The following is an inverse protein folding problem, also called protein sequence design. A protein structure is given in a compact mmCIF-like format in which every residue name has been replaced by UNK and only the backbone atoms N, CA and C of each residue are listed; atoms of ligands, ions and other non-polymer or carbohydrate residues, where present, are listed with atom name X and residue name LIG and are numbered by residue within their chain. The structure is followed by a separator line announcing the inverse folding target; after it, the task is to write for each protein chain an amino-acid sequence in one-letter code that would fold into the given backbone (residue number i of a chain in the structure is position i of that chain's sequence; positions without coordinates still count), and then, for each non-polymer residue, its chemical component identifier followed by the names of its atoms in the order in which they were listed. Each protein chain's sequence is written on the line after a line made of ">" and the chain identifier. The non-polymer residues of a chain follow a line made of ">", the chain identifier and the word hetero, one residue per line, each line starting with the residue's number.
data_IF_515485535676
#
_entry.id   IF_515485535676
#
_cell.length_a   1.000
_cell.length_b   1.000
_cell.length_c   1.000
_cell.angle_alpha   90.00
_cell.angle_beta   90.00
_cell.angle_gamma   90.00
#
_symmetry.space_group_name_H-M   'P 1'
#
loop_
_entity.id
_entity.type
_entity.pdbx_description
1 polymer ?
#
# COMPACT_ATOMS: atom_id res chain seq x y z
N UNK A 1 -18.85 -6.19 9.61
CA UNK A 1 -18.30 -5.29 9.60
C UNK A 1 -18.96 -4.38 8.59
N UNK A 2 -19.56 -3.25 8.36
CA UNK A 2 -19.67 -2.82 7.38
C UNK A 2 -18.66 -2.49 6.42
N UNK A 3 -18.73 -2.39 5.15
CA UNK A 3 -17.65 -1.60 4.22
C UNK A 3 -16.94 -0.79 4.31
N UNK A 4 -17.83 0.10 4.56
CA UNK A 4 -17.46 1.87 4.78
C UNK A 4 -16.10 1.94 5.85
N UNK A 5 -16.33 0.76 7.09
CA UNK A 5 -15.45 0.98 7.99
C UNK A 5 -13.87 0.60 7.94
N UNK A 6 -13.99 -0.09 6.72
CA UNK A 6 -13.12 -0.88 6.36
C UNK A 6 -11.45 0.09 5.88
N UNK A 7 -11.85 1.11 5.42
CA UNK A 7 -10.78 2.47 5.27
C UNK A 7 -10.08 2.81 5.99
N UNK A 8 -10.93 3.77 6.64
CA UNK A 8 -11.07 4.64 8.04
C UNK A 8 -10.22 3.79 9.52
N UNK A 9 -10.85 2.30 9.52
CA UNK A 9 -10.04 1.50 10.95
C UNK A 9 -8.67 0.75 10.27
N UNK A 10 -8.51 0.88 8.64
CA UNK A 10 -7.06 0.35 8.29
C UNK A 10 -6.30 1.63 8.32
N UNK A 11 -6.97 3.26 7.75
CA UNK A 11 -6.25 4.16 8.02
C UNK A 11 -5.60 4.62 9.01
N UNK A 12 -6.93 4.67 10.00
CA UNK A 12 -6.07 4.88 11.53
C UNK A 12 -5.37 4.16 11.99
N UNK A 13 -5.40 2.86 12.44
CA UNK A 13 -4.22 2.37 12.68
C UNK A 13 -2.92 2.26 11.65
N UNK A 14 -3.06 2.47 10.38
CA UNK A 14 -1.54 2.53 9.62
C UNK A 14 -1.17 4.07 10.10
N UNK A 15 -1.87 5.02 10.12
CA UNK A 15 -1.22 6.11 10.89
C UNK A 15 -0.83 6.37 11.75
N UNK A 16 -1.80 5.67 13.24
CA UNK A 16 -0.95 5.72 14.24
C UNK A 16 0.09 5.01 14.36
N UNK A 17 0.04 3.78 13.65
CA UNK A 17 1.51 2.77 13.89
C UNK A 17 2.62 3.78 13.18
N UNK A 18 2.51 3.94 11.55
CA UNK A 18 3.36 5.20 11.40
C UNK A 18 4.51 6.28 12.54
N UNK A 19 3.11 6.89 12.81
CA UNK A 19 3.58 8.03 13.75
C UNK A 19 4.75 7.82 14.95
N UNK A 20 4.03 6.56 15.55
CA UNK A 20 4.82 5.60 17.13
C UNK A 20 5.89 5.44 16.52
N UNK A 21 6.03 4.65 15.24
CA UNK A 21 7.35 4.15 15.10
C UNK A 21 8.23 4.86 14.68
N UNK A 22 8.25 6.07 13.79
CA UNK A 22 8.73 7.70 13.90
C UNK A 22 9.45 8.48 14.65
N UNK A 23 8.49 8.06 16.41
CA UNK A 23 9.20 8.74 17.25
C UNK A 23 9.85 7.82 18.16
N UNK A 24 10.06 6.67 18.12
CA UNK A 24 10.77 5.62 18.72
C UNK A 24 12.01 6.18 18.98
N UNK A 25 13.31 6.57 18.44
CA UNK A 25 14.14 7.62 18.44
C UNK A 25 13.85 8.39 19.65
N UNK A 26 13.16 9.09 19.73
CA UNK A 26 12.71 10.48 20.45
C UNK A 26 12.50 9.71 21.50
N UNK A 27 11.65 8.84 21.64
CA UNK A 27 11.41 8.44 23.24
C UNK A 27 12.03 7.45 24.00
N UNK A 28 13.13 7.02 23.42
CA UNK A 28 14.20 6.42 24.01
C UNK A 28 15.98 7.03 24.05
N UNK A 29 15.11 8.58 23.81
CA UNK A 29 16.51 9.90 23.71
C UNK A 29 17.92 9.65 22.91
N UNK A 30 17.46 9.15 21.73
CA UNK A 30 18.82 8.77 21.03
C UNK A 30 18.49 9.59 19.47
N UNK A 31 18.16 10.25 19.84
CA UNK A 31 17.70 11.33 18.54
C UNK A 31 19.43 11.82 18.14
N UNK A 32 20.06 12.40 19.41
CA UNK A 32 21.61 12.84 19.61
C UNK A 32 22.65 11.48 19.12
N UNK A 33 22.13 10.85 19.09
CA UNK A 33 23.38 9.53 19.55
C UNK A 33 23.20 9.15 17.71
N UNK A 34 24.68 9.24 17.29
CA UNK A 34 24.97 9.15 15.92
C UNK A 34 24.28 7.43 15.42
N UNK A 35 23.73 7.24 14.62
CA UNK A 35 22.90 5.99 13.71
C UNK A 35 23.47 4.92 14.41
N UNK A 36 25.11 5.15 14.12
CA UNK A 36 25.62 3.51 14.29
C UNK A 36 25.79 2.96 15.73
N UNK A 37 25.40 4.08 16.85
CA UNK A 37 25.50 3.66 17.75
C UNK A 37 24.36 3.77 18.97
N UNK A 38 22.98 3.67 18.03
CA UNK A 38 21.58 3.30 18.33
C UNK A 38 21.32 1.98 18.68
N UNK A 39 20.40 2.11 19.58
CA UNK A 39 20.08 0.52 20.15
C UNK A 39 19.15 -0.27 19.12
N UNK A 40 18.99 -1.66 19.67
CA UNK A 40 18.57 -2.50 18.84
C UNK A 40 16.73 -1.53 18.33
N UNK A 41 16.16 -1.21 19.13
CA UNK A 41 14.93 -0.92 18.92
C UNK A 41 15.08 0.50 17.85
N UNK A 42 15.86 1.28 18.34
CA UNK A 42 16.04 2.27 17.62
C UNK A 42 16.04 1.96 16.06
N UNK A 43 17.30 1.38 15.42
CA UNK A 43 17.37 0.75 14.44
C UNK A 43 16.51 -0.44 13.96
N UNK A 44 15.39 -1.03 14.45
CA UNK A 44 14.08 -1.70 13.91
C UNK A 44 13.11 -0.53 13.65
N UNK A 45 13.00 0.45 14.57
CA UNK A 45 11.68 1.52 14.40
C UNK A 45 12.40 2.49 12.97
N UNK A 46 13.79 2.70 13.00
CA UNK A 46 14.29 2.83 11.58
C UNK A 46 13.87 2.11 10.07
N UNK A 47 14.12 1.11 10.54
CA UNK A 47 13.76 -0.06 9.77
C UNK A 47 12.26 -0.14 8.97
N UNK A 48 12.06 -0.02 10.48
CA UNK A 48 10.22 0.07 9.99
C UNK A 48 9.58 1.50 9.34
N UNK A 49 9.85 2.55 9.84
CA UNK A 49 9.94 4.14 9.55
C UNK A 49 10.35 3.80 7.74
N UNK A 50 11.08 3.66 7.29
CA UNK A 50 11.46 3.95 6.18
C UNK A 50 10.99 3.02 4.83
N UNK A 51 10.01 1.87 5.55
CA UNK A 51 9.07 1.38 4.62
C UNK A 51 7.89 2.15 4.76
N UNK A 52 7.60 2.28 6.02
CA UNK A 52 5.90 2.99 6.39
C UNK A 52 5.56 4.00 5.90
N UNK A 53 6.58 4.97 6.09
CA UNK A 53 6.66 6.13 5.34
C UNK A 53 7.70 6.30 3.42
N UNK A 54 7.20 5.50 3.10
CA UNK A 54 7.19 5.41 1.53
C UNK A 54 5.88 5.13 0.65
N UNK A 55 5.97 5.92 0.01
CA UNK A 55 4.67 6.31 -0.66
C UNK A 55 4.52 5.34 -1.47
N UNK A 56 4.94 4.25 -1.73
CA UNK A 56 4.45 2.57 -2.11
C UNK A 56 3.38 2.58 -1.50
N UNK A 57 3.73 2.28 0.55
CA UNK A 57 3.48 1.85 1.07
C UNK A 57 2.34 2.39 1.56
N UNK A 58 1.60 3.48 1.64
CA UNK A 58 0.32 4.09 1.44
C UNK A 58 -0.37 4.03 0.33
N UNK A 59 0.20 3.86 -0.78
CA UNK A 59 -0.28 3.37 -1.88
C UNK A 59 -1.22 2.13 -1.79
N UNK A 60 -0.16 1.16 -1.08
CA UNK A 60 -0.73 -0.23 -0.93
C UNK A 60 -1.34 -0.59 0.17
N UNK A 61 -1.69 0.29 1.22
CA UNK A 61 -3.13 0.59 1.80
C UNK A 61 -4.11 1.08 1.32
N UNK A 62 -4.31 2.09 0.46
CA UNK A 62 -5.43 2.51 -0.52
C UNK A 62 -5.78 1.25 -1.14
N UNK A 63 -4.99 1.05 -2.15
CA UNK A 63 -5.19 -0.43 -3.06
C UNK A 63 -5.76 -1.48 -2.02
N UNK A 64 -4.97 -1.98 -1.18
CA UNK A 64 -5.28 -2.83 -0.20
C UNK A 64 -7.14 -2.94 0.57
N UNK A 65 -7.20 -1.48 0.55
CA UNK A 65 -8.45 -1.05 1.25
C UNK A 65 -9.67 -1.39 0.05
N UNK A 66 -9.83 -0.81 -1.26
CA UNK A 66 -10.24 -0.86 -2.22
C UNK A 66 -10.22 -2.34 -2.06
N UNK A 67 -9.35 -3.36 -2.12
CA UNK A 67 -9.52 -4.63 -2.70
C UNK A 67 -10.27 -5.79 -2.02
N UNK A 68 -10.27 -4.88 -0.59
CA UNK A 68 -11.06 -5.80 0.43
C UNK A 68 -12.79 -5.57 0.48
N UNK A 69 -12.82 -4.64 -0.37
CA UNK A 69 -14.64 -3.83 -0.12
C UNK A 69 -15.29 -4.93 -1.73
N UNK A 70 -14.33 -5.04 -2.68
CA UNK A 70 -14.56 -5.31 -3.57
C UNK A 70 -15.38 -7.16 -3.44
N UNK A 71 -16.17 -7.50 -3.27
CA UNK A 71 -16.81 -8.66 -3.62
C UNK A 71 -17.18 -9.50 -5.04
N UNK A 72 -17.84 -8.99 -6.00
CA UNK A 72 -18.00 -9.60 -7.38
C UNK A 72 -17.06 -8.52 -8.77
N UNK A 73 -16.52 -9.45 -8.92
CA UNK A 73 -15.29 -8.67 -9.82
C UNK A 73 -16.31 -8.46 -10.94
N UNK A 74 -15.98 -6.71 -11.31
CA UNK A 74 -16.69 -6.16 -12.68
C UNK A 74 -17.70 -5.35 -12.23
N UNK A 75 -19.04 -5.24 -11.03
CA UNK A 75 -19.92 -4.42 -10.87
C UNK A 75 -19.04 -2.98 -10.77
N UNK A 76 -19.61 -2.24 -11.76
CA UNK A 76 -19.14 -0.36 -11.25
C UNK A 76 -19.54 -0.28 -10.16
N UNK A 77 -20.24 -0.82 -9.12
CA UNK A 77 -20.50 -0.33 -8.14
C UNK A 77 -19.02 -1.09 -6.75
N UNK A 78 -18.63 -1.99 -7.39
CA UNK A 78 -17.70 -2.49 -6.70
C UNK A 78 -16.43 -1.35 -7.01
N UNK A 79 -16.26 -0.73 -8.11
CA UNK A 79 -14.94 0.42 -8.36
C UNK A 79 -15.42 1.66 -7.50
N UNK A 80 -16.63 2.15 -7.89
CA UNK A 80 -17.10 3.27 -6.91
C UNK A 80 -17.11 2.89 -5.27
N UNK A 81 -16.82 1.65 -4.62
CA UNK A 81 -16.44 1.72 -3.52
C UNK A 81 -15.50 1.06 -2.84
N UNK A 82 -14.93 0.77 -4.26
CA UNK A 82 -13.02 0.52 -3.93
C UNK A 82 -12.32 2.04 -3.88
N UNK A 83 -12.98 2.91 -4.68
CA UNK A 83 -12.86 4.39 -4.83
C UNK A 83 -12.87 4.93 -3.33
N UNK A 84 -14.07 5.09 -2.65
CA UNK A 84 -14.55 5.46 -1.52
C UNK A 84 -13.35 4.62 -0.02
N UNK A 85 -13.37 3.93 -0.35
CA UNK A 85 -12.37 3.03 0.68
C UNK A 85 -10.67 3.28 0.40
N UNK A 86 -10.17 3.14 -0.83
CA UNK A 86 -9.28 4.05 -0.79
C UNK A 86 -8.86 5.57 -0.13
N UNK A 87 -10.02 6.57 -0.56
CA UNK A 87 -10.23 7.90 0.03
C UNK A 87 -10.00 7.92 1.05
N UNK A 88 -10.95 7.17 1.93
CA UNK A 88 -11.13 7.37 3.47
C UNK A 88 -10.17 6.56 4.51
N UNK A 89 -9.50 5.27 3.67
CA UNK A 89 -8.05 4.77 3.93
C UNK A 89 -6.56 6.07 4.70
N UNK A 90 -6.92 6.57 3.11
CA UNK A 90 -5.90 7.43 3.34
C UNK A 90 -6.26 9.02 3.90
N UNK A 91 -7.25 9.33 3.40
CA UNK A 91 -7.42 10.60 4.62
C UNK A 91 -7.59 10.17 6.01
N UNK A 92 -7.91 8.98 6.38
CA UNK A 92 -7.91 8.57 7.84
C UNK A 92 -6.82 8.28 8.32
N UNK A 93 -5.53 7.65 7.52
CA UNK A 93 -4.34 7.78 7.74
C UNK A 93 -3.14 8.68 7.66
N UNK A 94 -3.39 9.70 6.74
CA UNK A 94 -2.86 10.84 7.04
C UNK A 94 -3.44 11.83 8.61
N UNK A 95 -4.90 11.48 8.84
CA UNK A 95 -5.28 12.44 9.92
C UNK A 95 -4.24 12.03 11.23
N UNK A 96 -4.86 10.16 11.52
CA UNK A 96 -4.49 9.75 12.80
C UNK A 96 -2.88 10.35 12.56
N UNK A 97 -1.45 9.91 11.74
CA UNK A 97 -0.63 10.45 11.51
C UNK A 97 0.18 11.77 11.68
N UNK A 98 -0.44 12.81 11.45
CA UNK A 98 -0.32 14.22 12.23
C UNK A 98 -1.14 14.25 13.31
N UNK A 99 -2.33 14.17 13.74
CA UNK A 99 -3.04 13.82 15.31
C UNK A 99 -1.58 13.34 15.98
N UNK A 100 -1.07 12.08 15.98
CA UNK A 100 -0.32 11.37 17.26
C UNK A 100 1.10 12.55 17.03
N UNK A 101 1.79 12.65 15.61
CA UNK A 101 2.84 13.74 15.97
C UNK A 101 2.84 14.82 16.58
N UNK A 102 1.19 15.90 16.09
CA UNK A 102 1.09 16.99 17.24
C UNK A 102 0.95 16.61 18.74
N UNK A 103 0.86 15.71 18.96
CA UNK A 103 0.62 14.87 20.23
C UNK A 103 1.79 14.88 21.10
N UNK A 104 3.30 14.40 19.94
CA UNK A 104 4.69 14.03 20.25
C UNK A 104 5.44 15.18 19.96
N UNK A 105 5.17 15.88 19.44
CA UNK A 105 5.79 17.36 18.55
C UNK A 105 5.93 18.49 19.79
N UNK A 106 4.31 18.13 20.40
CA UNK A 106 3.63 19.41 21.11
C UNK A 106 3.70 20.62 20.23
N UNK A 107 2.84 20.11 18.77
CA UNK A 107 2.99 21.57 17.63
C UNK A 107 1.67 21.38 17.50
N UNK A 108 1.05 22.62 16.66
CA UNK A 108 -0.65 22.20 16.03
C UNK A 108 -0.77 21.33 14.96
N UNK A 109 -1.54 20.99 15.47
CA UNK A 109 -2.41 19.54 14.54
C UNK A 109 -2.52 20.10 13.06
N UNK A 110 -2.77 21.05 12.62
CA UNK A 110 -3.15 21.79 11.43
C UNK A 110 -2.21 22.48 10.35
N UNK A 111 -1.13 21.98 10.43
CA UNK A 111 0.06 22.92 10.19
C UNK A 111 -0.07 22.46 8.44
N UNK A 112 1.05 23.55 7.51
CA UNK A 112 0.87 23.30 5.94
C UNK A 112 0.91 22.12 5.92
N UNK A 113 1.59 20.76 6.32
CA UNK A 113 1.92 19.89 5.83
C UNK A 113 0.72 18.83 5.99
N UNK A 114 0.05 19.00 6.83
CA UNK A 114 -1.43 18.29 7.29
C UNK A 114 -2.04 18.19 6.18
N UNK A 115 -2.15 19.89 5.46
CA UNK A 115 -3.23 20.61 4.72
C UNK A 115 -2.71 19.85 3.64
N UNK A 116 -1.21 20.05 2.92
CA UNK A 116 -0.72 18.77 1.68
C UNK A 116 -1.05 18.07 1.43
N UNK A 117 -1.14 17.09 2.59
CA UNK A 117 -0.75 15.59 2.53
C UNK A 117 -2.60 14.81 2.49
N UNK A 118 -3.36 16.11 3.01
CA UNK A 118 -4.68 15.65 2.67
C UNK A 118 -5.42 15.72 1.76
N UNK A 119 -4.96 16.59 0.72
CA UNK A 119 -5.08 16.99 -0.38
C UNK A 119 -4.85 16.01 -1.08
N UNK A 120 -3.17 15.63 -1.06
CA UNK A 120 -2.65 14.24 -1.74
C UNK A 120 -3.22 13.07 -1.59
N UNK A 121 -3.77 12.70 -0.41
CA UNK A 121 -4.92 11.40 0.04
C UNK A 121 -6.12 11.48 -0.79
N UNK A 122 -6.68 12.95 -0.69
CA UNK A 122 -7.77 12.47 -1.81
C UNK A 122 -7.78 12.75 -2.74
N UNK A 123 -7.22 13.26 -3.28
CA UNK A 123 -6.90 13.07 -4.73
C UNK A 123 -6.09 11.21 -5.49
N UNK A 124 -5.27 11.27 -4.68
CA UNK A 124 -4.57 9.86 -4.84
C UNK A 124 -5.53 8.67 -4.41
N UNK A 125 -6.46 8.39 -3.21
CA UNK A 125 -6.94 7.56 -2.60
C UNK A 125 -7.91 7.01 -3.36
N UNK A 126 -9.01 7.64 -3.89
CA UNK A 126 -10.03 7.28 -4.65
C UNK A 126 -9.39 6.43 -6.07
N UNK A 127 -8.67 6.43 -6.86
CA UNK A 127 -8.32 6.08 -8.06
C UNK A 127 -7.00 4.91 -7.06
N UNK A 128 -6.55 4.88 -6.20
CA UNK A 128 -5.79 3.70 -5.97
C UNK A 128 -6.75 2.56 -5.24
N UNK A 129 -7.72 2.96 -4.40
CA UNK A 129 -8.89 2.28 -3.94
C UNK A 129 -9.26 1.33 -5.42
N UNK A 130 -9.74 2.42 -6.73
CA UNK A 130 -10.41 2.28 -7.65
C UNK A 130 -9.79 0.39 -7.89
N UNK A 131 -8.39 0.87 -7.91
CA UNK A 131 -7.25 -0.26 -8.82
C UNK A 131 -7.62 -1.45 -7.63
N UNK A 132 -7.61 -1.17 -6.40
CA UNK A 132 -7.82 -2.50 -5.55
C UNK A 132 -8.80 -3.38 -5.87
N UNK A 133 -10.11 -2.43 -6.45
CA UNK A 133 -11.28 -3.32 -6.87
C UNK A 133 -10.74 -4.05 -8.36
N UNK A 134 -9.89 -3.56 -9.41
CA UNK A 134 -9.76 -3.89 -10.17
C UNK A 134 -8.94 -5.06 -10.02
N UNK A 135 -7.97 -5.46 -9.35
CA UNK A 135 -7.06 -6.39 -8.58
C UNK A 135 -8.34 -7.99 -9.02
N UNK A 136 -9.43 -7.74 -8.64
CA UNK A 136 -9.92 -8.93 -8.37
C UNK A 136 -10.45 -9.71 -10.10
N UNK A 137 -10.52 -8.75 -10.86
CA UNK A 137 -11.30 -9.19 -12.24
C UNK A 137 -10.48 -9.67 -13.05
N UNK A 138 -10.54 -11.04 -13.58
CA UNK A 138 -10.35 -11.60 -14.27
C UNK A 138 -9.80 -11.15 -15.60
N UNK A 139 -8.07 -11.84 -16.12
CA UNK A 139 -7.58 -11.11 -17.05
C UNK A 139 -6.21 -10.44 -17.04
N UNK A 140 -6.07 -9.38 -17.97
CA UNK A 140 -5.14 -8.74 -17.87
C UNK A 140 -5.19 -7.47 -17.29
N UNK A 141 -6.62 -6.93 -17.05
CA UNK A 141 -6.59 -5.72 -16.24
C UNK A 141 -6.30 -6.04 -14.91
N UNK A 142 -6.76 -7.31 -13.96
CA UNK A 142 -6.52 -7.50 -13.10
C UNK A 142 -5.04 -7.55 -12.79
N UNK A 143 -4.02 -8.30 -13.62
CA UNK A 143 -3.06 -8.47 -13.36
C UNK A 143 -1.91 -7.15 -13.53
N UNK A 144 -2.50 -6.46 -14.84
CA UNK A 144 -1.87 -4.73 -14.48
C UNK A 144 -2.41 -3.96 -12.97
N UNK A 145 -3.41 -3.95 -12.57
CA UNK A 145 -3.97 -3.14 -11.12
C UNK A 145 -2.90 -4.11 -10.12
N UNK A 146 -2.75 -5.24 -10.38
CA UNK A 146 -1.76 -6.33 -9.47
C UNK A 146 -0.52 -5.57 -9.20
N UNK A 147 0.37 -5.19 -10.34
CA UNK A 147 1.50 -4.66 -10.74
C UNK A 147 1.74 -3.20 -10.31
N UNK A 148 0.13 -2.63 -9.93
CA UNK A 148 0.62 -1.30 -9.70
C UNK A 148 1.46 -1.02 -8.49
N UNK A 149 1.07 -1.51 -6.90
CA UNK A 149 1.96 -1.34 -5.83
C UNK A 149 3.72 -2.27 -5.90
N UNK A 150 4.17 -3.69 -6.62
CA UNK A 150 5.15 -3.99 -6.71
C UNK A 150 6.31 -3.25 -7.42
N UNK A 151 5.13 -2.55 -8.68
CA UNK A 151 5.89 -1.98 -9.56
C UNK A 151 6.69 -0.74 -8.48
N UNK A 152 5.09 0.10 -8.40
CA UNK A 152 5.76 1.53 -7.85
C UNK A 152 6.71 1.09 -6.17
N UNK A 153 6.81 -0.08 -5.36
CA UNK A 153 7.76 -0.25 -4.67
C UNK A 153 9.13 -0.42 -5.29
N UNK A 154 9.27 -1.09 -6.18
CA UNK A 154 10.71 -1.15 -7.00
C UNK A 154 11.30 0.13 -7.75
N UNK A 155 10.37 0.45 -8.05
CA UNK A 155 10.40 2.14 -8.65
C UNK A 155 10.88 3.19 -7.64
N UNK A 156 10.39 2.87 -6.65
CA UNK A 156 10.58 3.83 -5.74
C UNK A 156 12.18 3.50 -4.64
N UNK A 157 12.62 2.18 -5.00
CA UNK A 157 13.76 2.03 -4.43
C UNK A 157 14.81 2.22 -5.38
N UNK A 158 14.53 2.20 -6.82
CA UNK A 158 15.15 2.19 -7.68
C UNK A 158 15.57 3.70 -8.06
N UNK A 159 15.10 4.59 -7.94
CA UNK A 159 14.70 6.08 -8.21
C UNK A 159 14.93 6.99 -6.90
N UNK A 160 14.41 6.48 -5.96
CA UNK A 160 14.92 7.05 -4.98
C UNK A 160 15.11 6.41 -3.58
N UNK A 161 16.21 5.53 -3.45
CA UNK A 161 17.14 4.68 -2.42
C UNK A 161 16.65 5.41 -0.84
N UNK A 162 16.72 4.79 0.07
CA UNK A 162 16.56 5.73 1.54
C UNK A 162 18.26 6.18 1.46
N UNK A 163 17.97 6.90 2.10
CA UNK A 163 19.53 7.86 2.39
C UNK A 163 20.86 6.79 2.87
N UNK A 164 21.51 6.98 1.71
CA UNK A 164 23.25 6.03 2.30
C UNK A 164 23.51 6.23 3.75
N UNK A 165 23.50 7.12 4.17
CA UNK A 165 23.89 7.49 5.97
C UNK A 165 23.05 6.63 6.83
N UNK A 166 22.04 6.03 6.57
CA UNK A 166 20.85 4.96 7.80
C UNK A 166 21.49 3.60 6.97
N UNK A 167 22.15 3.39 8.72
CA UNK A 167 22.72 1.57 8.41
C UNK A 167 21.35 1.02 8.21
N UNK A 168 19.98 1.24 8.15
CA UNK A 168 18.93 0.58 7.46
C UNK A 168 19.29 0.62 6.02
N UNK A 169 19.45 1.74 5.66
CA UNK A 169 19.10 2.04 3.92
C UNK A 169 19.25 0.16 3.57
N UNK A 170 20.58 -0.04 3.42
CA UNK A 170 20.58 -1.66 2.36
C UNK A 170 19.49 -2.88 3.03
N UNK A 171 19.64 -2.92 3.82
CA UNK A 171 18.53 -3.87 4.88
C UNK A 171 16.90 -3.60 3.98
N UNK A 172 17.00 -2.57 4.02
CA UNK A 172 15.22 -1.99 3.77
C UNK A 172 14.92 -2.20 2.15
N UNK A 173 16.33 -1.76 1.26
CA UNK A 173 16.39 -1.72 -0.18
C UNK A 173 15.55 -2.83 -0.52
N UNK A 174 17.04 -3.65 -0.11
CA UNK A 174 16.59 -5.66 -0.60
C UNK A 174 15.12 -6.08 0.32
N UNK A 175 14.81 -6.03 1.01
CA UNK A 175 13.68 -6.11 1.60
C UNK A 175 12.43 -5.79 0.70
N UNK A 176 12.67 -4.60 0.38
CA UNK A 176 11.49 -4.31 -0.85
C UNK A 176 11.21 -4.82 -2.20
N UNK A 177 12.56 -4.44 -2.58
CA UNK A 177 12.54 -4.93 -3.62
C UNK A 177 12.70 -6.68 -3.95
N UNK A 178 13.47 -7.18 -3.01
CA UNK A 178 12.35 -9.48 -2.78
C UNK A 178 11.34 -9.17 -2.61
N UNK A 179 10.60 -8.46 -1.84
CA UNK A 179 8.99 -8.31 -1.44
C UNK A 179 8.52 -7.96 -3.16
N UNK A 180 8.62 -7.10 -3.44
CA UNK A 180 8.38 -6.56 -4.48
C UNK A 180 8.55 -7.80 -5.84
N UNK A 181 9.58 -8.64 -6.21
CA UNK A 181 9.66 -9.38 -7.06
C UNK A 181 8.83 -10.59 -6.60
N UNK A 182 8.74 -10.75 -5.88
CA UNK A 182 8.04 -11.87 -5.28
C UNK A 182 6.37 -11.64 -5.13
N UNK A 183 5.78 -10.36 -4.74
CA UNK A 183 4.73 -10.10 -5.53
C UNK A 183 4.15 -9.98 -6.86
N UNK A 184 4.99 -9.50 -7.37
CA UNK A 184 5.06 -9.83 -8.83
C UNK A 184 5.13 -10.94 -9.72
N UNK A 185 5.89 -12.16 -9.39
CA UNK A 185 6.02 -13.92 -9.61
C UNK A 185 4.32 -13.77 -8.99
N UNK A 186 3.91 -13.69 -8.08
CA UNK A 186 2.55 -14.40 -7.64
C UNK A 186 0.89 -13.95 -9.06
N UNK A 187 1.52 -12.59 -8.55
CA UNK A 187 0.76 -11.49 -9.86
C UNK A 187 0.51 -12.30 -11.25
N UNK A 188 1.68 -12.65 -11.44
CA UNK A 188 1.72 -13.47 -13.22
C UNK A 188 1.48 -14.87 -12.94
N UNK A 189 2.26 -15.29 -12.06
CA UNK A 189 1.36 -17.05 -11.65
C UNK A 189 -0.31 -16.89 -11.68
N UNK A 190 -0.91 -16.39 -10.82
CA UNK A 190 -2.48 -16.30 -11.04
C UNK A 190 -2.82 -15.49 -12.24
N UNK A 191 -2.39 -15.10 -13.17
CA UNK A 191 -3.07 -14.49 -14.41
C UNK A 191 -2.83 -15.83 -14.99
N UNK A 192 -1.28 -16.33 -14.93
CA UNK A 192 -1.04 -17.39 -16.28
C UNK A 192 -1.85 -18.86 -15.45
N UNK A 193 -2.39 -19.11 -14.29
CA UNK A 193 -3.44 -20.20 -13.98
C UNK A 193 -4.90 -19.86 -14.40
N UNK A 194 -4.98 -18.35 -14.30
CA UNK A 194 -6.41 -18.48 -14.93
C UNK A 194 -6.34 -18.48 -16.53
N UNK A 195 -5.10 -17.76 -17.15
CA UNK A 195 -5.53 -17.83 -18.75
C UNK A 195 -6.00 -19.35 -18.91
N UNK A 196 -4.80 -20.59 -18.61
CA UNK A 196 -5.12 -22.01 -18.90
C UNK A 196 -6.17 -22.74 -19.01
N UNK A 197 -7.02 -22.17 -17.51
CA UNK A 197 -8.62 -22.71 -17.47
C UNK A 197 -9.14 -22.15 -18.48
N UNK A 198 -9.29 -20.90 -19.04
CA UNK A 198 -9.93 -20.36 -19.97
C UNK A 198 -9.65 -21.09 -21.05
N UNK A 199 -8.70 -21.47 -21.60
CA UNK A 199 -8.51 -22.09 -22.69
C UNK A 199 -9.10 -23.56 -22.76
N UNK A 200 -8.71 -24.40 -21.71
CA UNK A 200 -9.64 -25.72 -21.79
C UNK A 200 -11.15 -25.47 -21.63
N UNK A 201 -11.81 -24.76 -21.31
CA UNK A 201 -13.03 -24.21 -21.10
C UNK A 201 -13.53 -24.00 -22.76
N UNK A 202 -12.74 -23.53 -23.80
CA UNK A 202 -13.00 -22.72 -25.09
C UNK A 202 -12.84 -24.28 -26.07
N UNK A 203 -11.83 -25.01 -25.56
CA UNK A 203 -11.32 -25.98 -26.41
C UNK A 203 -12.56 -27.18 -26.78
N UNK A 204 -13.28 -27.58 -25.08
CA UNK A 204 -14.47 -28.31 -25.02
C UNK A 204 -15.75 -27.59 -25.93
N UNK A 205 -16.14 -26.63 -25.81
CA UNK A 205 -17.63 -26.08 -26.38
C UNK A 205 -17.37 -25.92 -28.17
N UNK A 206 -16.03 -26.39 -28.32
CA UNK A 206 -16.16 -26.55 -30.10
C UNK A 206 -15.79 -27.79 -30.71
N UNK A 207 -15.47 -28.58 -29.46
CA UNK A 207 -16.26 -30.30 -29.88
C UNK A 207 -17.26 -30.55 -29.67
N UNK A 208 -18.08 -29.99 -29.24
CA UNK A 208 -19.54 -30.52 -29.31
C UNK A 208 -20.53 -29.31 -30.03
N UNK A 209 -20.23 -28.64 -31.08
CA UNK A 209 -20.95 -28.31 -32.14
C UNK A 209 -20.72 -28.88 -33.50
N UNK A 210 -21.55 -29.94 -33.71
CA UNK A 210 -22.19 -31.14 -34.87
C UNK A 210 -21.82 -30.03 -35.99
N UNK A 211 -20.96 -30.35 -36.93
CA UNK A 211 -20.71 -29.55 -38.21
C UNK A 211 -22.08 -30.39 -39.14
N UNK A 212 -23.35 -29.60 -39.25
CA UNK A 212 -24.42 -29.48 -39.86
C UNK A 212 -23.91 -29.06 -41.24
#
# INVERSE_FOLDING_TARGET
>A
MPWVLIGPVAGLAWGAVDSVVNHVPEFLGEIATPRAERSGWAQASEFASLILDAGWAWAALAVLSGWLVCRSPGSGSDIARGAVAGWLALVFATSAYYFFDSIFDNDTWWGIATRYWLIGSSLFGPPLGAVGALIRRPGRVGMLAGMVVPVGAALQMLVRPPASNSLMAVPVRSTVLLGAAIAAAMVVRRYATWRRASTSVGAESRVDRPSG
#
